data_IF_146026153097
#
_entry.id   IF_146026153097
#
_cell.length_a   1.000
_cell.length_b   1.000
_cell.length_c   1.000
_cell.angle_alpha   90.00
_cell.angle_beta   90.00
_cell.angle_gamma   90.00
#
_symmetry.space_group_name_H-M   'P 1'
#
loop_
_entity.id
_entity.type
_entity.pdbx_description
1 polymer ?
#
# COMPACT_ATOMS: atom_id res chain seq x y z
N UNK A 1 -25.85 -24.19 -31.57
CA UNK A 1 -25.96 -22.52 -31.13
C UNK A 1 -25.50 -22.71 -30.12
N UNK A 2 -24.16 -22.00 -28.90
CA UNK A 2 -24.05 -21.35 -27.82
C UNK A 2 -23.04 -21.29 -27.25
N UNK A 3 -21.85 -20.22 -27.07
CA UNK A 3 -21.05 -20.00 -26.85
C UNK A 3 -21.06 -20.46 -25.22
N UNK A 4 -19.65 -21.08 -25.00
CA UNK A 4 -19.46 -20.72 -23.63
C UNK A 4 -17.62 -20.54 -24.24
N UNK A 5 -17.05 -19.58 -24.64
CA UNK A 5 -16.73 -18.42 -23.72
C UNK A 5 -15.19 -18.87 -23.24
N UNK A 6 -14.16 -18.38 -23.75
CA UNK A 6 -12.77 -18.54 -23.35
C UNK A 6 -12.66 -18.37 -22.28
N UNK A 7 -12.67 -19.01 -21.45
CA UNK A 7 -12.04 -19.27 -20.05
C UNK A 7 -10.47 -18.91 -19.62
N UNK A 8 -10.45 -17.52 -19.98
CA UNK A 8 -8.88 -16.95 -19.86
C UNK A 8 -8.53 -17.42 -17.82
N UNK A 9 -7.32 -18.16 -18.26
CA UNK A 9 -6.89 -17.97 -16.98
C UNK A 9 -6.42 -17.15 -16.68
N UNK A 10 -6.54 -15.92 -16.36
CA UNK A 10 -5.90 -14.89 -15.54
C UNK A 10 -4.82 -15.59 -14.92
N UNK A 11 -3.56 -16.04 -15.03
CA UNK A 11 -2.67 -16.31 -14.07
C UNK A 11 -2.29 -15.27 -13.17
N UNK A 12 -2.65 -15.00 -12.55
CA UNK A 12 -2.54 -13.91 -11.41
C UNK A 12 -1.69 -14.46 -10.57
N UNK A 13 -0.49 -14.24 -10.56
CA UNK A 13 1.15 -14.48 -9.90
C UNK A 13 0.31 -13.90 -8.75
N UNK A 14 0.26 -15.34 -7.73
CA UNK A 14 0.07 -14.55 -6.36
C UNK A 14 1.29 -14.30 -5.78
N UNK A 15 1.93 -13.53 -6.34
CA UNK A 15 3.09 -13.27 -5.76
C UNK A 15 2.63 -13.45 -4.22
N UNK A 16 3.28 -14.11 -2.77
CA UNK A 16 2.81 -13.98 -1.64
C UNK A 16 3.88 -13.29 -1.21
N UNK A 17 3.83 -11.70 -1.39
CA UNK A 17 4.43 -10.77 -0.84
C UNK A 17 4.05 -11.10 0.93
N UNK A 18 4.77 -11.53 1.75
CA UNK A 18 4.84 -11.81 3.58
C UNK A 18 3.42 -10.78 3.67
N UNK A 19 2.18 -10.89 4.14
CA UNK A 19 1.45 -9.90 4.05
C UNK A 19 1.53 -8.77 5.18
N UNK A 20 2.49 -9.03 6.00
CA UNK A 20 2.25 -7.74 7.45
C UNK A 20 3.64 -6.43 7.67
N UNK A 21 4.68 -6.87 6.93
CA UNK A 21 5.90 -6.30 7.46
C UNK A 21 6.01 -5.31 6.78
N UNK A 22 5.06 -4.20 6.06
CA UNK A 22 5.73 -2.91 5.54
C UNK A 22 4.63 -2.30 5.96
N UNK A 23 3.39 -2.43 6.60
CA UNK A 23 2.76 -1.51 6.64
C UNK A 23 2.33 -0.31 8.39
N UNK A 24 2.95 -1.47 8.93
CA UNK A 24 3.33 -1.38 10.42
C UNK A 24 4.83 -0.76 10.69
N UNK A 25 5.59 -0.51 9.26
CA UNK A 25 6.71 0.37 9.38
C UNK A 25 6.53 1.06 10.23
N UNK A 26 7.33 2.04 10.61
CA UNK A 26 7.68 3.42 11.17
C UNK A 26 7.68 4.32 10.27
N UNK A 27 7.48 5.43 10.06
CA UNK A 27 7.84 6.42 9.47
C UNK A 27 9.00 6.95 8.97
N UNK A 28 9.74 6.84 10.07
CA UNK A 28 11.00 6.89 9.97
C UNK A 28 11.74 6.31 8.86
N UNK A 29 11.77 4.72 9.43
CA UNK A 29 11.83 3.72 8.24
C UNK A 29 11.93 3.95 6.72
N UNK A 30 9.92 3.84 7.16
CA UNK A 30 9.68 4.17 5.38
C UNK A 30 10.10 5.26 4.62
N UNK A 31 10.56 6.87 5.29
CA UNK A 31 11.49 7.86 4.93
C UNK A 31 12.29 7.31 4.08
N UNK A 32 13.21 6.16 4.82
CA UNK A 32 14.60 5.80 4.22
C UNK A 32 14.45 4.70 3.14
N UNK A 33 13.06 4.31 2.71
CA UNK A 33 12.92 3.01 2.14
C UNK A 33 13.28 3.69 0.15
N UNK A 34 13.53 3.07 -0.60
CA UNK A 34 13.25 3.40 -1.82
C UNK A 34 11.98 3.43 -2.54
N UNK A 35 11.36 3.98 -3.67
CA UNK A 35 9.70 4.19 -3.89
C UNK A 35 9.33 2.94 -3.94
N UNK A 36 10.10 1.87 -4.74
CA UNK A 36 9.28 0.81 -4.71
C UNK A 36 8.76 0.23 -3.23
N UNK A 37 9.80 0.07 -2.62
CA UNK A 37 9.06 -0.09 -0.95
C UNK A 37 8.07 0.77 -0.25
N UNK A 38 8.18 1.81 -0.55
CA UNK A 38 7.15 2.53 -0.07
C UNK A 38 5.61 2.31 -0.55
N UNK A 39 5.48 1.83 -1.67
CA UNK A 39 4.48 1.97 -2.52
C UNK A 39 4.28 0.67 -2.37
N UNK A 40 4.95 -0.40 -1.99
CA UNK A 40 4.55 -1.90 -0.95
C UNK A 40 3.81 -1.34 0.10
N UNK A 41 4.46 -0.54 1.23
CA UNK A 41 3.95 -0.55 2.09
C UNK A 41 2.39 0.53 2.04
N UNK A 42 2.50 1.01 0.70
CA UNK A 42 1.25 1.90 0.98
C UNK A 42 0.26 0.91 0.25
N UNK A 43 0.51 0.05 -0.82
CA UNK A 43 -0.43 -0.73 -1.16
C UNK A 43 -0.80 -1.95 -0.19
N UNK A 44 -0.18 -2.72 1.13
CA UNK A 44 -0.47 -3.11 1.87
C UNK A 44 -1.54 -2.72 2.87
N UNK A 45 -1.24 -0.87 3.02
CA UNK A 45 -1.96 -0.72 4.24
C UNK A 45 -3.43 -0.29 3.25
N UNK A 46 -3.50 0.02 1.57
CA UNK A 46 -4.37 0.00 0.98
C UNK A 46 -5.63 -1.50 1.05
N UNK A 47 -4.83 -2.66 1.00
CA UNK A 47 -4.92 -3.94 1.11
C UNK A 47 -6.00 -4.36 2.48
N UNK A 48 -5.44 -3.47 3.50
CA UNK A 48 -5.97 -3.25 4.92
C UNK A 48 -7.40 -2.64 4.81
N UNK A 49 -7.98 -2.23 3.99
CA UNK A 49 -8.98 -0.89 3.79
C UNK A 49 -9.13 0.50 4.06
N UNK A 50 -7.42 1.00 3.95
CA UNK A 50 -7.01 2.33 4.55
C UNK A 50 -7.86 3.31 3.51
N UNK A 51 -7.86 4.52 3.30
CA UNK A 51 -8.23 5.12 2.56
C UNK A 51 -7.77 5.42 1.70
N UNK A 52 -6.12 5.37 1.52
CA UNK A 52 -5.39 5.32 0.31
C UNK A 52 -5.57 4.70 -0.46
N UNK A 53 -6.68 3.22 -0.13
CA UNK A 53 -7.00 2.19 -1.71
C UNK A 53 -8.05 2.78 -2.38
N UNK A 54 -8.57 4.43 -1.83
CA UNK A 54 -9.46 5.10 -2.70
C UNK A 54 -9.05 6.18 -3.91
N UNK A 55 -7.75 6.15 -3.54
CA UNK A 55 -6.57 7.23 -4.37
C UNK A 55 -5.86 6.46 -5.36
N UNK A 56 -4.66 6.64 -5.68
CA UNK A 56 -3.79 6.37 -6.63
C UNK A 56 -2.74 6.12 -6.09
N UNK A 57 -1.73 4.98 -6.48
CA UNK A 57 -1.10 4.26 -5.79
C UNK A 57 0.35 5.34 -5.52
N UNK A 58 0.47 6.33 -6.66
CA UNK A 58 1.68 7.65 -6.38
C UNK A 58 0.75 8.38 -5.78
N UNK A 59 -0.10 9.14 -5.43
CA UNK A 59 -0.84 9.89 -4.66
C UNK A 59 -0.94 9.45 -3.16
N UNK A 60 -1.07 8.20 -2.56
CA UNK A 60 -1.25 7.61 -1.58
C UNK A 60 0.86 7.83 -1.04
N UNK A 61 1.18 7.28 -1.77
CA UNK A 61 2.72 7.18 -1.26
C UNK A 61 2.99 8.80 -1.38
N UNK A 62 2.92 9.60 -2.12
CA UNK A 62 3.33 10.81 -1.62
C UNK A 62 2.39 11.39 -0.09
N UNK A 63 1.56 10.92 -0.22
CA UNK A 63 0.29 11.37 1.27
C UNK A 63 1.76 10.71 2.53
N UNK A 64 1.50 9.31 2.18
CA UNK A 64 2.67 8.72 3.25
C UNK A 64 3.52 9.61 3.43
N UNK A 65 4.21 9.90 2.83
CA UNK A 65 5.90 10.51 2.74
C UNK A 65 5.43 12.03 3.34
N UNK A 66 4.70 12.42 3.21
CA UNK A 66 4.45 13.88 3.74
C UNK A 66 3.84 13.64 5.06
N UNK A 67 3.13 12.54 5.19
CA UNK A 67 2.41 12.90 6.50
C UNK A 67 3.59 11.99 7.70
N UNK A 68 4.23 11.02 7.17
CA UNK A 68 5.54 10.59 7.48
C UNK A 68 7.05 11.29 8.10
N UNK A 69 7.17 12.35 7.36
CA UNK A 69 8.00 13.80 7.51
C UNK A 69 7.66 14.33 8.52
N UNK A 70 6.39 14.40 9.14
CA UNK A 70 6.01 15.11 10.16
C UNK A 70 5.24 14.17 11.59
N UNK A 71 5.42 12.99 11.50
CA UNK A 71 5.19 11.90 12.22
C UNK A 71 6.22 10.43 12.32
N UNK A 72 7.32 11.03 12.18
CA UNK A 72 8.59 9.89 12.30
C UNK A 72 8.38 8.59 13.53
N UNK A 73 8.21 8.75 14.14
CA UNK A 73 7.77 8.28 15.90
C UNK A 73 6.20 7.07 15.63
N UNK A 74 5.62 7.42 14.58
CA UNK A 74 4.16 6.55 14.18
C UNK A 74 4.84 5.67 13.15
N UNK A 75 3.20 5.00 12.62
CA UNK A 75 3.36 3.49 12.29
C UNK A 75 2.39 4.21 10.31
N UNK A 76 3.18 4.12 9.67
CA UNK A 76 2.68 4.47 8.21
C UNK A 76 1.28 4.39 8.50
N UNK A 77 0.72 2.94 8.52
CA UNK A 77 -0.98 2.79 8.84
C UNK A 77 -1.56 3.74 9.96
N UNK A 78 -1.15 4.49 11.18
CA UNK A 78 -0.76 4.96 12.37
C UNK A 78 -1.71 6.78 11.15
N UNK A 79 -0.21 6.89 11.20
CA UNK A 79 -0.21 8.25 10.38
C UNK A 79 -1.69 8.28 9.01
N UNK A 80 -1.70 7.71 8.40
CA UNK A 80 -2.51 7.50 7.38
C UNK A 80 -3.90 7.25 7.32
N UNK A 81 -3.99 6.24 8.80
CA UNK A 81 -5.50 6.31 9.59
C UNK A 81 -6.18 7.14 10.24
N UNK A 82 -5.03 8.11 10.86
CA UNK A 82 -4.86 9.66 11.52
C UNK A 82 -6.22 10.29 10.82
N UNK A 83 -6.80 10.24 10.40
CA UNK A 83 -8.28 11.11 10.32
C UNK A 83 -7.55 12.85 9.80
N UNK A 84 -7.50 13.22 8.86
CA UNK A 84 -7.07 14.42 9.01
C UNK A 84 -8.51 15.44 9.15
#
# INVERSE_FOLDING_TARGET
MRAVGVLVTVLVLSVAIPPTAHADTLCGDFNTMDDAGKLAAVQEAAAGGNAVAQISPKDAVALAVAMCRVRVGETVIQVLNSKA
#
